data_IF_696676798660
#
_entry.id   IF_696676798660
#
_cell.length_a   1.000
_cell.length_b   1.000
_cell.length_c   1.000
_cell.angle_alpha   90.00
_cell.angle_beta   90.00
_cell.angle_gamma   90.00
#
_symmetry.space_group_name_H-M   'P 1'
#
loop_
_entity.id
_entity.type
_entity.pdbx_description
1 polymer ?
#
# COMPACT_ATOMS: atom_id res chain seq x y z
N UNK A 1 -23.09 48.52 8.09
CA UNK A 1 -22.74 46.90 7.22
C UNK A 1 -21.34 45.85 7.83
N UNK A 2 -22.40 45.35 8.25
CA UNK A 2 -21.43 43.81 8.95
C UNK A 2 -20.83 42.99 7.47
N UNK A 3 -19.58 43.60 7.52
CA UNK A 3 -18.37 42.34 6.38
C UNK A 3 -17.98 41.40 7.00
N UNK A 4 -19.08 40.18 7.26
CA UNK A 4 -18.63 38.53 7.36
C UNK A 4 -17.81 38.54 6.61
N UNK A 5 -16.27 38.37 6.74
CA UNK A 5 -15.20 37.91 6.33
C UNK A 5 -15.26 35.62 6.59
N UNK A 6 -16.17 35.11 5.70
CA UNK A 6 -16.11 33.73 5.10
C UNK A 6 -14.91 33.32 5.44
N UNK A 7 -14.46 33.32 6.88
CA UNK A 7 -13.19 31.73 7.04
C UNK A 7 -13.53 30.90 6.01
N UNK A 8 -12.66 30.93 5.13
CA UNK A 8 -12.88 29.60 4.26
C UNK A 8 -11.79 28.70 5.13
N UNK A 9 -12.63 27.71 5.38
CA UNK A 9 -11.97 26.19 6.65
C UNK A 9 -11.13 25.63 5.66
N UNK A 10 -9.40 25.76 5.46
CA UNK A 10 -8.98 24.90 4.78
C UNK A 10 -9.10 23.43 5.16
N UNK A 11 -9.58 22.43 4.40
CA UNK A 11 -9.61 21.21 4.91
C UNK A 11 -8.48 20.80 5.35
N UNK A 12 -8.18 20.00 6.43
CA UNK A 12 -6.77 19.72 6.99
C UNK A 12 -6.02 18.74 6.21
N UNK A 13 -4.97 18.81 6.15
CA UNK A 13 -4.26 18.37 4.78
C UNK A 13 -4.58 16.45 5.31
N UNK A 14 -4.55 15.98 3.78
CA UNK A 14 -4.96 14.35 4.34
C UNK A 14 -4.20 13.56 5.08
N UNK A 15 -4.48 13.36 5.98
CA UNK A 15 -3.10 12.21 6.58
C UNK A 15 -2.30 11.53 6.00
N UNK A 16 -1.22 11.94 6.05
CA UNK A 16 0.04 11.23 5.40
C UNK A 16 0.21 9.54 6.22
N UNK A 17 -0.98 9.18 5.89
CA UNK A 17 -0.84 7.29 5.98
C UNK A 17 0.66 7.08 5.00
N UNK A 18 1.33 6.74 5.76
CA UNK A 18 3.22 6.51 5.03
C UNK A 18 3.04 6.04 3.79
N UNK A 19 3.60 6.22 2.73
CA UNK A 19 2.91 5.56 1.33
C UNK A 19 3.42 4.38 0.94
N UNK A 20 4.19 3.66 2.14
CA UNK A 20 4.98 2.50 2.31
C UNK A 20 3.97 1.26 3.35
N UNK A 21 2.81 2.11 3.55
CA UNK A 21 1.97 1.38 4.94
C UNK A 21 1.04 0.17 4.28
N UNK A 22 0.85 0.12 2.94
CA UNK A 22 0.11 -0.52 1.98
C UNK A 22 0.84 -1.49 1.33
N UNK A 23 1.75 -1.51 0.78
CA UNK A 23 2.67 -2.52 0.05
C UNK A 23 3.58 -3.23 1.29
N UNK A 24 3.71 -2.73 2.36
CA UNK A 24 4.15 -3.59 3.18
C UNK A 24 3.29 -4.37 3.99
N UNK A 25 1.91 -4.05 4.63
CA UNK A 25 0.90 -4.93 4.31
C UNK A 25 0.75 -5.77 3.68
N UNK A 26 0.04 -5.75 2.06
CA UNK A 26 0.61 -6.63 0.93
C UNK A 26 1.33 -7.47 0.86
N UNK A 27 2.93 -7.32 1.40
CA UNK A 27 3.71 -8.19 1.10
C UNK A 27 3.64 -8.93 2.20
N UNK A 28 3.45 -8.65 3.51
CA UNK A 28 3.69 -9.39 4.70
C UNK A 28 2.25 -10.26 4.89
N UNK A 29 1.37 -9.88 4.40
CA UNK A 29 0.18 -10.87 4.12
C UNK A 29 0.36 -12.22 2.30
N UNK A 30 0.68 -11.65 1.45
CA UNK A 30 1.17 -12.06 0.50
C UNK A 30 2.23 -13.67 1.07
N UNK A 31 3.37 -12.93 1.70
CA UNK A 31 4.21 -14.19 2.05
C UNK A 31 3.50 -14.87 2.76
N UNK A 32 2.73 -14.55 3.96
CA UNK A 32 2.26 -15.37 5.02
C UNK A 32 1.29 -16.54 4.07
N UNK A 33 0.53 -16.02 2.89
CA UNK A 33 -0.09 -16.96 2.35
C UNK A 33 0.48 -18.01 1.29
N UNK A 34 1.91 -16.98 0.81
CA UNK A 34 3.24 -18.12 0.37
C UNK A 34 3.21 -19.06 1.64
N UNK A 35 3.47 -18.97 2.80
CA UNK A 35 4.09 -19.95 3.82
C UNK A 35 2.94 -21.21 3.57
N UNK A 36 1.70 -20.30 4.48
CA UNK A 36 0.86 -21.41 4.13
C UNK A 36 -0.40 -22.26 2.87
N UNK A 37 0.51 -21.67 2.03
CA UNK A 37 -0.45 -22.33 0.76
C UNK A 37 0.64 -23.22 0.44
N UNK A 38 2.13 -23.58 0.87
CA UNK A 38 3.00 -24.30 0.58
C UNK A 38 3.81 -24.93 1.32
N UNK A 39 4.15 -24.39 2.43
CA UNK A 39 4.61 -25.39 3.66
C UNK A 39 3.42 -25.97 4.60
N UNK A 40 2.05 -25.55 4.64
CA UNK A 40 0.89 -26.30 4.93
C UNK A 40 0.09 -26.95 4.27
N UNK A 41 0.14 -28.81 4.53
CA UNK A 41 0.12 -29.63 3.96
C UNK A 41 -1.10 -30.29 5.09
N UNK A 42 -1.79 -29.78 5.72
CA UNK A 42 -3.08 -30.26 6.04
C UNK A 42 -4.10 -30.62 4.47
N UNK A 43 -4.15 -31.61 4.82
CA UNK A 43 -5.43 -32.82 3.35
C UNK A 43 -7.03 -31.79 3.77
N UNK A 44 -6.99 -31.36 4.94
CA UNK A 44 -8.57 -30.99 5.54
C UNK A 44 -9.01 -29.95 5.22
N UNK A 45 -7.94 -28.80 4.77
CA UNK A 45 -7.89 -28.03 4.36
C UNK A 45 -7.57 -27.46 2.97
N UNK A 46 -8.13 -28.18 1.94
CA UNK A 46 -7.87 -27.90 0.60
C UNK A 46 -8.38 -26.48 0.11
N UNK A 47 -9.52 -26.08 0.77
CA UNK A 47 -10.52 -25.18 -0.03
C UNK A 47 -9.90 -23.83 0.27
N UNK A 48 -8.89 -23.98 0.72
CA UNK A 48 -8.14 -22.34 1.65
C UNK A 48 -6.73 -22.32 0.97
N UNK A 49 -6.61 -23.49 0.83
CA UNK A 49 -5.20 -23.53 0.27
C UNK A 49 -4.90 -22.86 -1.30
N UNK A 50 -5.85 -22.92 -2.04
CA UNK A 50 -6.26 -22.27 -3.92
C UNK A 50 -6.53 -20.77 -3.35
N UNK A 51 -7.25 -20.58 -1.82
CA UNK A 51 -7.35 -18.99 -1.89
C UNK A 51 -5.97 -18.21 -1.35
N UNK A 52 -4.91 -19.12 -0.45
CA UNK A 52 -3.57 -18.63 -0.07
C UNK A 52 -2.58 -18.88 -1.45
N UNK A 53 -2.68 -19.90 -2.30
CA UNK A 53 -1.80 -19.52 -3.78
C UNK A 53 -2.60 -18.40 -4.48
N UNK A 54 -3.57 -18.19 -4.60
CA UNK A 54 -4.14 -17.59 -5.24
C UNK A 54 -3.76 -16.26 -4.62
N UNK A 55 -3.69 -16.04 -3.67
CA UNK A 55 -3.37 -14.73 -2.64
C UNK A 55 -1.88 -14.23 -3.04
N UNK A 56 -1.30 -15.52 -2.36
CA UNK A 56 0.11 -15.38 -3.15
C UNK A 56 0.40 -14.90 -4.17
N UNK A 57 0.20 -15.29 -5.91
CA UNK A 57 0.15 -14.91 -6.59
C UNK A 57 0.08 -13.59 -7.27
N UNK A 58 -1.15 -13.05 -6.33
CA UNK A 58 -1.68 -11.88 -6.40
C UNK A 58 -0.89 -10.45 -6.22
N UNK A 59 -0.94 -10.60 -4.32
CA UNK A 59 -0.37 -10.04 -3.39
C UNK A 59 1.15 -9.56 -3.85
N UNK A 60 1.82 -10.88 -4.01
CA UNK A 60 3.14 -10.49 -4.00
C UNK A 60 3.82 -9.59 -5.34
N UNK A 61 3.09 -9.98 -6.79
CA UNK A 61 3.91 -8.99 -7.33
C UNK A 61 2.90 -7.82 -7.28
N UNK A 62 1.41 -7.29 -7.02
CA UNK A 62 0.94 -6.41 -6.59
C UNK A 62 1.50 -5.32 -5.48
N UNK A 63 2.30 -6.17 -4.86
CA UNK A 63 2.80 -5.27 -3.61
C UNK A 63 4.39 -4.91 -4.06
N UNK A 64 5.25 -5.48 -4.88
CA UNK A 64 5.98 -5.03 -5.67
C UNK A 64 5.99 -4.28 -6.83
N UNK A 65 4.98 -4.51 -7.43
CA UNK A 65 4.14 -2.93 -8.29
C UNK A 65 4.07 -1.61 -7.36
N UNK A 66 2.83 -1.55 -6.47
CA UNK A 66 2.33 -1.19 -5.62
C UNK A 66 3.94 0.02 -4.79
N UNK A 67 4.78 -1.07 -4.02
CA UNK A 67 6.16 -0.52 -3.84
C UNK A 67 7.09 0.36 -4.61
N UNK A 68 7.27 -0.18 -6.06
CA UNK A 68 7.97 0.31 -7.26
C UNK A 68 7.15 1.63 -7.73
N UNK A 69 6.00 2.15 -7.60
CA UNK A 69 4.85 3.17 -7.95
C UNK A 69 5.46 3.86 -6.83
N UNK A 70 5.27 3.82 -5.26
CA UNK A 70 5.84 4.77 -4.16
C UNK A 70 6.84 5.49 -4.45
N UNK A 71 7.73 4.50 -4.49
CA UNK A 71 9.68 4.17 -4.80
C UNK A 71 9.79 5.70 -5.64
N UNK A 72 8.87 5.36 -6.35
CA UNK A 72 9.15 6.58 -7.85
C UNK A 72 8.64 7.65 -8.19
N UNK A 73 7.08 7.81 -6.70
CA UNK A 73 6.59 8.98 -6.69
C UNK A 73 7.68 9.82 -5.45
N UNK A 74 8.60 9.35 -4.49
CA UNK A 74 9.33 9.83 -3.30
C UNK A 74 10.34 10.30 -4.27
N UNK A 75 11.04 10.08 -5.75
CA UNK A 75 12.10 10.50 -6.47
C UNK A 75 11.76 11.16 -7.59
N UNK A 76 10.39 11.26 -7.39
CA UNK A 76 9.95 12.55 -8.17
C UNK A 76 9.66 13.65 -7.40
N UNK A 77 9.10 13.76 -6.27
CA UNK A 77 8.86 14.50 -5.30
C UNK A 77 10.28 15.23 -4.84
N UNK A 78 11.32 14.52 -4.12
CA UNK A 78 12.59 14.97 -3.77
C UNK A 78 13.47 16.06 -5.59
N UNK A 79 13.26 15.49 -6.85
CA UNK A 79 13.39 16.02 -7.97
C UNK A 79 12.90 17.80 -8.10
N UNK A 80 11.45 18.09 -7.48
CA UNK A 80 10.99 19.27 -7.48
C UNK A 80 11.22 20.04 -6.84
N UNK A 81 11.57 19.50 -5.49
CA UNK A 81 11.76 20.35 -4.44
C UNK A 81 13.40 20.60 -4.46
N UNK A 82 14.44 19.94 -4.73
CA UNK A 82 16.05 20.66 -5.55
C UNK A 82 15.87 21.50 -6.47
N UNK A 83 14.80 21.42 -7.61
CA UNK A 83 14.23 22.95 -8.36
C UNK A 83 14.48 24.03 -7.85
N UNK A 84 13.76 23.89 -6.88
CA UNK A 84 13.49 25.70 -6.25
C UNK A 84 14.27 25.78 -4.93
N UNK A 85 14.87 25.14 -4.39
CA UNK A 85 16.26 26.09 -3.94
C UNK A 85 17.13 26.10 -4.98
#
# INVERSE_FOLDING_TARGET
>A
MSNTSKEQKVPPPPPETGPYLFPIILAIFGLWCLYDGWFTSNPDMNDHQLFNRLGSYILLPWSAIDFYHTWKSERADKSVDNRNQ
#
